data_IF_503448697253
#
_entry.id   IF_503448697253
#
_cell.length_a   1.000
_cell.length_b   1.000
_cell.length_c   1.000
_cell.angle_alpha   90.00
_cell.angle_beta   90.00
_cell.angle_gamma   90.00
#
_symmetry.space_group_name_H-M   'P 1'
#
loop_
_entity.id
_entity.type
_entity.pdbx_description
1 polymer ?
#
# COMPACT_ATOMS: atom_id res chain seq x y z
N UNK A 1 3.49 -0.39 -10.37
CA UNK A 1 3.29 -1.07 -9.42
C UNK A 1 2.02 -0.72 -8.55
N UNK A 2 1.09 -1.59 -8.56
CA UNK A 2 -0.20 -0.63 -8.43
C UNK A 2 -0.19 -0.35 -6.54
N UNK A 3 -1.35 0.31 -6.44
CA UNK A 3 -1.19 0.38 -4.56
C UNK A 3 -1.70 -0.72 -4.11
N UNK A 4 -2.43 -1.51 -5.09
CA UNK A 4 -2.99 -3.10 -4.16
C UNK A 4 -1.85 -3.88 -3.93
N UNK A 5 -0.85 -3.66 -4.60
CA UNK A 5 0.41 -4.86 -4.77
C UNK A 5 1.37 -4.07 -3.09
N UNK A 6 0.86 -2.94 -3.34
CA UNK A 6 1.78 -2.28 -2.39
C UNK A 6 1.16 -2.69 -1.18
N UNK A 7 -0.72 -2.19 -0.77
CA UNK A 7 -0.75 -2.85 0.35
C UNK A 7 -0.55 -4.02 0.77
N UNK A 8 -0.83 -5.33 0.00
CA UNK A 8 -0.85 -6.69 0.32
C UNK A 8 0.62 -6.85 0.72
N UNK A 9 1.61 -6.16 0.10
CA UNK A 9 2.84 -6.57 0.90
C UNK A 9 3.57 -6.21 2.04
N UNK A 10 2.13 -5.39 2.47
CA UNK A 10 2.13 -4.98 4.48
C UNK A 10 2.55 -6.51 4.88
N UNK A 11 3.49 -6.37 5.81
CA UNK A 11 3.62 -7.34 6.91
C UNK A 11 3.58 -7.71 8.13
N UNK A 12 2.89 -6.67 8.53
CA UNK A 12 1.96 -6.11 10.23
C UNK A 12 0.88 -6.22 10.15
N UNK A 13 0.20 -6.57 10.48
CA UNK A 13 -1.20 -7.25 10.64
C UNK A 13 -2.12 -5.76 11.07
N UNK A 14 -1.41 -4.91 11.75
CA UNK A 14 -1.91 -3.87 12.35
C UNK A 14 -1.60 -2.54 11.46
N UNK A 15 -0.65 -2.43 11.09
CA UNK A 15 -0.53 -1.70 10.18
C UNK A 15 -1.27 -1.67 8.93
N UNK A 16 -1.34 -3.19 8.16
CA UNK A 16 -2.27 -3.12 7.58
C UNK A 16 -3.84 -2.52 7.35
N UNK A 17 -4.44 -3.03 8.70
CA UNK A 17 -5.74 -2.69 9.39
C UNK A 17 -5.84 -1.54 9.34
N UNK A 18 -4.82 -0.55 10.10
CA UNK A 18 -4.96 0.90 10.07
C UNK A 18 -5.16 1.31 8.32
N UNK A 19 -4.23 1.16 7.41
CA UNK A 19 -4.51 2.01 6.53
C UNK A 19 -5.20 1.48 5.46
N UNK A 20 -6.14 0.40 5.12
CA UNK A 20 -6.85 -0.43 4.73
C UNK A 20 -8.06 0.38 5.56
N UNK A 21 -8.45 0.68 6.52
CA UNK A 21 -9.52 1.22 7.64
C UNK A 21 -9.43 2.85 6.69
N UNK A 22 -8.12 3.34 7.39
CA UNK A 22 -8.29 4.88 6.49
C UNK A 22 -8.47 4.99 4.78
N UNK A 23 -8.28 3.74 4.08
CA UNK A 23 -8.97 4.09 3.00
C UNK A 23 -10.27 3.98 2.35
N UNK A 24 -10.87 2.81 3.47
CA UNK A 24 -12.38 2.40 3.23
C UNK A 24 -13.25 3.90 3.85
N UNK A 25 -12.89 4.71 4.75
CA UNK A 25 -13.42 5.61 5.30
C UNK A 25 -13.54 6.82 4.08
N UNK A 26 -12.34 6.65 3.37
CA UNK A 26 -12.56 7.53 2.28
C UNK A 26 -12.72 7.14 0.89
N UNK A 27 -13.53 6.20 0.91
CA UNK A 27 -14.19 5.76 -0.51
C UNK A 27 -15.18 5.25 -0.34
N UNK A 28 -16.61 6.00 -0.77
CA UNK A 28 -18.17 5.45 -0.47
C UNK A 28 -18.58 4.25 -0.74
N UNK A 29 -17.96 4.48 -1.60
CA UNK A 29 -18.33 2.75 -2.61
C UNK A 29 -17.24 1.72 -2.88
N UNK A 30 -17.67 0.39 -2.94
CA UNK A 30 -16.50 -0.39 -3.34
C UNK A 30 -15.39 -0.54 -4.37
N UNK A 31 -16.23 0.07 -5.67
CA UNK A 31 -15.94 0.38 -6.97
C UNK A 31 -15.27 1.82 -6.90
N UNK A 32 -15.03 2.80 -6.05
CA UNK A 32 -14.17 3.85 -6.17
C UNK A 32 -12.82 3.23 -4.98
N UNK A 33 -13.21 2.31 -4.25
CA UNK A 33 -11.59 1.58 -3.45
C UNK A 33 -10.92 0.63 -4.68
N UNK A 34 -11.69 0.26 -5.54
CA UNK A 34 -11.11 -0.67 -6.45
C UNK A 34 -10.37 0.16 -7.42
N UNK A 35 -11.45 0.96 -7.82
CA UNK A 35 -10.50 2.23 -8.74
C UNK A 35 -8.87 3.02 -7.99
N UNK A 36 -9.23 3.28 -6.48
CA UNK A 36 -7.71 3.75 -6.40
C UNK A 36 -6.76 2.52 -6.17
N UNK A 37 -7.42 0.92 -5.91
CA UNK A 37 -6.20 0.15 -5.94
C UNK A 37 -5.63 -0.25 -7.14
N UNK A 38 -6.51 -0.22 -8.31
CA UNK A 38 -5.57 -0.43 -9.39
C UNK A 38 -5.06 0.73 -9.71
N UNK A 39 -4.93 2.23 -9.23
CA UNK A 39 -4.05 3.37 -9.76
C UNK A 39 -2.65 2.49 -9.59
N UNK A 40 -1.39 3.36 -10.42
CA UNK A 40 -0.15 3.13 -9.69
C UNK A 40 0.38 3.44 -8.81
N UNK A 41 1.09 3.31 -8.15
CA UNK A 41 1.83 3.58 -7.17
C UNK A 41 2.68 4.69 -7.56
N UNK A 42 2.97 5.97 -6.90
CA UNK A 42 3.98 7.14 -7.49
C UNK A 42 5.18 6.70 -7.35
N UNK A 43 6.39 6.77 -8.68
CA UNK A 43 7.28 6.53 -8.69
C UNK A 43 8.37 6.81 -7.37
N UNK A 44 8.18 7.95 -7.14
CA UNK A 44 9.00 8.98 -5.99
C UNK A 44 8.31 8.69 -4.81
N UNK A 45 6.90 8.15 -4.49
CA UNK A 45 6.35 7.32 -3.49
C UNK A 45 7.74 6.13 -3.59
N UNK A 46 7.70 5.13 -4.30
CA UNK A 46 8.43 3.83 -4.17
C UNK A 46 9.64 3.96 -3.78
N UNK A 47 10.49 5.23 -4.42
CA UNK A 47 11.54 5.37 -3.85
C UNK A 47 11.93 5.64 -2.68
N UNK A 48 10.55 6.24 -1.64
CA UNK A 48 10.36 6.55 -0.13
C UNK A 48 10.22 5.26 0.50
N UNK A 49 9.26 4.62 0.03
CA UNK A 49 8.94 3.52 0.32
C UNK A 49 10.49 2.59 0.92
N UNK A 50 11.52 2.32 -0.30
CA UNK A 50 12.31 1.40 -0.27
C UNK A 50 13.09 1.96 0.80
N UNK A 51 13.16 3.28 0.62
CA UNK A 51 14.04 4.02 2.31
C UNK A 51 13.66 3.69 3.37
N UNK A 52 12.09 3.66 3.65
CA UNK A 52 11.67 3.29 4.99
C UNK A 52 11.65 2.01 5.56
N UNK A 53 11.43 1.01 3.98
CA UNK A 53 11.81 -0.64 4.49
C UNK A 53 13.18 -1.05 5.23
N UNK A 54 14.32 -0.39 4.53
CA UNK A 54 15.30 -0.31 5.42
C UNK A 54 15.39 0.19 7.03
N UNK A 55 14.36 1.02 7.18
CA UNK A 55 14.46 1.43 8.78
C UNK A 55 13.29 1.07 9.49
N UNK A 56 13.03 -0.65 8.96
CA UNK A 56 12.01 -1.31 9.88
C UNK A 56 10.50 -1.46 9.47
N UNK A 57 10.46 -0.95 8.66
CA UNK A 57 9.17 -0.29 8.29
C UNK A 57 8.34 -1.77 7.82
N UNK A 58 7.15 -2.17 8.26
CA UNK A 58 6.62 -3.27 7.91
C UNK A 58 5.73 -4.11 6.75
N UNK A 59 7.01 -3.71 5.36
CA UNK A 59 6.82 -4.40 4.35
C UNK A 59 7.70 -4.99 3.52
N UNK A 60 7.66 -5.82 2.57
CA UNK A 60 8.14 -6.68 1.98
C UNK A 60 8.27 -6.72 0.50
N UNK A 61 9.15 -5.33 -0.21
CA UNK A 61 8.85 -5.69 -1.25
C UNK A 61 9.86 -6.79 -2.38
N UNK A 62 10.08 -7.51 -1.61
CA UNK A 62 11.02 -8.75 -2.22
C UNK A 62 10.36 -9.59 -3.10
N UNK A 63 9.43 -9.83 -2.91
CA UNK A 63 7.87 -10.47 -3.80
C UNK A 63 7.37 -9.81 -5.60
N UNK A 64 8.28 -8.28 -5.03
CA UNK A 64 7.58 -7.68 -6.37
C UNK A 64 8.20 -7.72 -7.73
N UNK A 65 9.23 -8.51 -7.67
CA UNK A 65 9.68 -8.60 -9.21
C UNK A 65 9.36 -9.18 -10.41
#
# INVERSE_FOLDING_TARGET
MTKFKVLTSITDVKKFSELIYDLVIHTETPQELESVLCEDFPEEGLQTLKSIVQKGYPLSLDELQ
#
